data_IF_213815019832
#
_entry.id   IF_213815019832
#
_cell.length_a   1.000
_cell.length_b   1.000
_cell.length_c   1.000
_cell.angle_alpha   90.00
_cell.angle_beta   90.00
_cell.angle_gamma   90.00
#
_symmetry.space_group_name_H-M   'P 1'
#
loop_
_entity.id
_entity.type
_entity.pdbx_description
1 polymer ?
#
# COMPACT_ATOMS: atom_id res chain seq x y z
N UNK A 1 17.32 16.94 -18.90
CA UNK A 1 16.63 15.66 -18.97
C UNK A 1 16.83 15.31 -17.03
N UNK A 2 15.64 15.09 -16.46
CA UNK A 2 15.75 14.44 -14.78
C UNK A 2 15.77 13.08 -14.75
N UNK A 3 16.54 12.42 -14.62
CA UNK A 3 15.91 11.02 -14.90
C UNK A 3 15.75 10.89 -13.51
N UNK A 4 14.57 9.95 -13.31
CA UNK A 4 13.78 9.75 -11.84
C UNK A 4 13.94 7.84 -11.73
N UNK A 5 14.50 7.75 -10.21
CA UNK A 5 14.51 6.57 -9.86
C UNK A 5 13.01 5.79 -10.24
N UNK A 6 12.41 4.40 -10.65
CA UNK A 6 11.49 3.76 -10.69
C UNK A 6 11.23 3.67 -9.41
N UNK A 7 12.03 3.35 -8.23
CA UNK A 7 11.57 3.18 -7.23
C UNK A 7 11.20 4.50 -6.38
N UNK A 8 11.80 5.53 -6.73
CA UNK A 8 11.64 6.88 -6.30
C UNK A 8 10.06 7.25 -6.16
N UNK A 9 9.82 6.92 -7.58
CA UNK A 9 8.02 7.28 -8.26
C UNK A 9 7.71 6.19 -7.81
N UNK A 10 7.97 4.77 -7.40
CA UNK A 10 6.61 3.95 -6.98
C UNK A 10 6.68 4.53 -5.21
N UNK A 11 7.92 4.96 -4.70
CA UNK A 11 7.72 5.91 -3.06
C UNK A 11 6.77 6.72 -3.40
N UNK A 12 6.53 7.46 -4.09
CA UNK A 12 5.13 8.98 -4.39
C UNK A 12 4.07 8.28 -4.80
N UNK A 13 4.01 7.50 -5.68
CA UNK A 13 2.66 6.82 -5.87
C UNK A 13 2.35 5.64 -5.53
N UNK A 14 2.65 4.45 -5.73
CA UNK A 14 2.48 3.29 -5.25
C UNK A 14 2.51 2.82 -3.90
N UNK A 15 3.83 3.04 -2.95
CA UNK A 15 3.42 3.12 -1.59
C UNK A 15 2.47 3.47 -0.60
N UNK A 16 1.77 4.72 -0.92
CA UNK A 16 1.03 5.34 -0.36
C UNK A 16 0.03 4.71 -0.53
N UNK A 17 -0.35 3.80 -2.16
CA UNK A 17 -1.69 3.04 -2.04
C UNK A 17 -1.20 1.68 -1.09
N UNK A 18 -0.29 1.04 -1.09
CA UNK A 18 -0.37 -0.34 -0.61
C UNK A 18 -0.39 0.28 0.85
N UNK A 19 0.40 1.69 1.62
CA UNK A 19 -0.50 1.74 2.80
C UNK A 19 -1.70 1.68 3.33
N UNK A 20 -2.43 2.57 1.95
CA UNK A 20 -4.00 2.33 1.82
C UNK A 20 -4.88 1.50 2.36
N UNK A 21 -4.67 0.51 1.16
CA UNK A 21 -5.02 -1.13 1.39
C UNK A 21 -4.89 -1.67 2.44
N UNK A 22 -3.15 -1.79 3.12
CA UNK A 22 -2.91 -2.35 4.29
C UNK A 22 -4.30 -1.85 5.23
N UNK A 23 -4.17 -0.72 5.51
CA UNK A 23 -4.93 -0.16 6.47
C UNK A 23 -6.67 -0.51 6.28
N UNK A 24 -6.59 -0.57 4.74
CA UNK A 24 -8.28 -0.78 4.80
C UNK A 24 -8.14 -2.93 5.13
N UNK A 25 -7.40 -3.37 4.89
CA UNK A 25 -7.51 -4.70 5.32
C UNK A 25 -7.68 -4.90 6.75
N UNK A 26 -6.58 -4.44 7.56
CA UNK A 26 -6.54 -4.74 8.75
C UNK A 26 -8.00 -3.43 9.73
N UNK A 27 -8.40 -2.70 8.53
CA UNK A 27 -10.06 -2.04 9.69
C UNK A 27 -10.85 -3.59 9.09
N UNK A 28 -11.32 -3.90 7.97
CA UNK A 28 -12.11 -5.00 7.89
C UNK A 28 -11.84 -6.31 9.12
N UNK A 29 -10.39 -6.40 9.62
CA UNK A 29 -9.88 -7.44 10.19
C UNK A 29 -10.66 -7.10 11.93
N UNK A 30 -10.94 -5.92 12.24
CA UNK A 30 -11.69 -5.39 13.02
C UNK A 30 -10.48 -4.61 14.13
N UNK A 31 -9.22 -4.38 13.79
CA UNK A 31 -8.45 -3.81 14.61
C UNK A 31 -8.88 -1.99 14.26
N UNK A 32 -8.70 -1.42 15.26
CA UNK A 32 -9.39 0.21 15.68
C UNK A 32 -7.66 1.11 14.70
N UNK A 33 -8.14 2.00 15.07
CA UNK A 33 -7.11 3.29 14.53
C UNK A 33 -5.67 3.54 15.23
N UNK A 34 -6.12 3.28 16.50
CA UNK A 34 -4.53 2.88 17.15
C UNK A 34 -3.47 1.54 17.30
N UNK A 35 -4.27 0.93 17.02
CA UNK A 35 -3.48 -0.83 16.74
C UNK A 35 -2.46 -0.88 15.72
N UNK A 36 -3.73 -0.10 14.45
CA UNK A 36 -3.00 -0.04 12.90
C UNK A 36 -1.62 0.81 12.68
N UNK A 37 -1.95 1.92 13.88
CA UNK A 37 -0.64 2.81 13.95
C UNK A 37 0.10 2.71 14.50
N UNK A 38 -0.18 1.59 15.54
CA UNK A 38 0.89 0.83 15.88
C UNK A 38 1.56 -0.04 14.85
N UNK A 39 0.63 -1.12 14.45
CA UNK A 39 1.38 -2.28 13.30
C UNK A 39 2.28 -1.08 12.36
N UNK A 40 1.73 -0.32 11.91
CA UNK A 40 2.45 -0.21 10.53
C UNK A 40 3.19 1.35 10.36
N UNK A 41 3.76 1.27 11.88
CA UNK A 41 4.40 2.78 12.69
C UNK A 41 3.86 3.82 11.09
N UNK A 42 2.93 4.39 12.01
CA UNK A 42 1.56 5.28 11.46
C UNK A 42 1.46 6.48 12.10
N UNK A 43 1.13 7.76 11.87
CA UNK A 43 0.09 8.63 13.12
C UNK A 43 -1.14 8.05 12.91
N UNK A 44 -1.97 7.97 13.95
CA UNK A 44 -3.65 7.70 13.93
C UNK A 44 -4.25 8.49 12.96
N UNK A 45 -3.89 9.99 12.95
CA UNK A 45 -4.00 11.49 11.69
C UNK A 45 -3.68 10.49 9.75
N UNK A 46 -2.51 9.81 10.41
CA UNK A 46 -2.18 9.18 8.71
C UNK A 46 -3.38 7.83 8.67
N UNK A 47 -3.55 7.62 9.49
CA UNK A 47 -4.47 5.71 9.36
C UNK A 47 -5.97 6.51 8.70
N UNK A 48 -6.76 7.48 9.57
CA UNK A 48 -7.59 8.38 9.24
C UNK A 48 -7.88 9.22 8.09
N UNK A 49 -6.31 9.40 7.33
CA UNK A 49 -6.23 10.07 6.05
C UNK A 49 -6.37 9.06 4.66
N UNK A 50 -5.85 7.83 5.48
CA UNK A 50 -6.09 6.22 3.77
C UNK A 50 -7.48 5.73 4.29
N UNK A 51 -7.97 5.86 5.51
CA UNK A 51 -9.33 5.39 5.70
C UNK A 51 -10.37 6.68 4.72
N UNK A 52 -10.15 7.34 4.99
CA UNK A 52 -11.05 9.08 4.37
C UNK A 52 -11.05 8.75 2.22
N UNK A 53 -9.70 7.52 2.08
CA UNK A 53 -9.03 8.00 0.79
C UNK A 53 -8.92 8.99 0.13
N UNK A 54 -8.25 9.95 1.11
CA UNK A 54 -7.63 11.43 0.64
C UNK A 54 -6.38 11.26 0.11
N UNK A 55 -5.55 9.90 0.85
CA UNK A 55 -4.08 9.47 0.31
C UNK A 55 -4.73 7.97 -0.42
N UNK A 56 -4.79 7.93 -2.26
CA UNK A 56 -4.31 7.02 -2.88
C UNK A 56 -5.62 6.83 -3.97
N UNK A 57 -6.88 7.67 -3.70
CA UNK A 57 -7.36 8.10 -5.13
C UNK A 57 -8.18 6.74 -5.36
N UNK A 58 -8.58 6.55 -6.90
CA UNK A 58 -9.12 5.47 -8.03
C UNK A 58 -8.48 4.63 -7.76
N UNK A 59 -7.26 4.64 -8.10
CA UNK A 59 -6.16 3.78 -8.26
C UNK A 59 -6.06 2.74 -6.47
N UNK A 60 -5.93 3.14 -5.60
CA UNK A 60 -6.35 1.99 -4.50
C UNK A 60 -7.58 1.62 -4.55
N UNK A 61 -8.61 1.98 -4.89
CA UNK A 61 -10.15 1.15 -5.22
C UNK A 61 -10.15 0.38 -6.43
N UNK A 62 -9.27 0.26 -7.72
CA UNK A 62 -8.75 -0.59 -8.19
C UNK A 62 -7.99 -1.48 -7.62
N UNK A 63 -7.23 -1.20 -6.77
CA UNK A 63 -6.09 -2.34 -6.49
C UNK A 63 -6.73 -3.22 -5.47
N UNK A 64 -7.56 -2.78 -4.64
CA UNK A 64 -8.69 -3.38 -3.85
C UNK A 64 -9.92 -4.56 -4.39
N UNK A 65 -10.20 -3.89 -5.71
CA UNK A 65 -10.92 -5.03 -6.12
C UNK A 65 -10.00 -6.22 -7.01
N UNK A 66 -8.68 -5.82 -7.42
CA UNK A 66 -8.29 -7.19 -7.86
C UNK A 66 -7.54 -8.37 -7.32
N UNK A 67 -8.26 -8.93 -7.24
CA UNK A 67 -7.56 -10.31 -6.17
C UNK A 67 -6.45 -10.91 -6.15
N UNK A 68 -5.71 -10.41 -7.07
CA UNK A 68 -4.09 -11.01 -6.82
C UNK A 68 -3.84 -10.20 -6.00
N UNK A 69 -4.07 -8.75 -6.00
CA UNK A 69 -3.13 -7.88 -5.05
C UNK A 69 -3.97 -8.18 -3.96
N UNK A 70 -5.03 -8.10 -3.49
CA UNK A 70 -6.11 -8.47 -2.03
C UNK A 70 -5.50 -9.67 -1.54
N UNK A 71 -5.13 -10.83 -2.10
CA UNK A 71 -4.54 -11.73 -1.64
C UNK A 71 -3.21 -11.33 -1.23
N UNK A 72 -2.52 -11.14 -2.14
CA UNK A 72 -0.97 -10.56 -1.40
C UNK A 72 -1.27 -9.57 -0.11
N UNK A 73 -2.18 -8.54 -0.44
CA UNK A 73 -2.67 -7.52 1.43
C UNK A 73 -2.86 -8.25 1.82
N UNK A 74 -3.69 -9.13 1.95
CA UNK A 74 -4.39 -10.26 3.52
C UNK A 74 -3.20 -10.78 3.65
N UNK A 75 -1.85 -11.56 2.94
CA UNK A 75 -1.15 -12.30 3.16
C UNK A 75 0.39 -11.60 4.08
N UNK A 76 0.14 -10.40 3.20
CA UNK A 76 1.38 -8.79 4.22
C UNK A 76 0.25 -8.39 5.54
N UNK A 77 -0.62 -8.59 5.62
CA UNK A 77 -1.66 -8.66 6.82
C UNK A 77 -1.20 -9.29 8.15
N UNK A 78 -1.30 -10.07 7.16
CA UNK A 78 -1.25 -11.63 8.40
C UNK A 78 0.31 -11.71 8.81
N UNK A 79 1.41 -11.50 8.17
CA UNK A 79 2.69 -11.45 8.12
C UNK A 79 3.10 -10.30 9.43
N UNK A 80 2.97 -9.19 9.56
CA UNK A 80 2.51 -7.78 10.04
C UNK A 80 2.13 -8.46 11.49
N UNK A 81 0.91 -9.04 11.42
CA UNK A 81 0.02 -9.30 12.98
C UNK A 81 1.04 -10.47 13.87
N UNK A 82 1.91 -11.16 12.98
CA UNK A 82 3.07 -12.26 13.46
C UNK A 82 4.06 -11.70 13.80
N UNK A 83 4.43 -10.50 13.46
CA UNK A 83 5.38 -9.89 13.39
C UNK A 83 6.77 -10.03 12.89
N UNK A 84 6.73 -10.82 11.56
CA UNK A 84 7.38 -11.44 10.39
C UNK A 84 8.40 -10.20 9.60
N UNK A 85 9.21 -9.57 9.90
CA UNK A 85 9.67 -8.36 9.73
C UNK A 85 10.25 -8.49 8.25
N UNK A 86 10.92 -9.69 7.73
CA UNK A 86 11.92 -10.37 6.73
C UNK A 86 10.95 -10.37 5.85
N UNK A 87 9.85 -11.37 6.27
CA UNK A 87 8.68 -11.85 5.18
C UNK A 87 7.88 -11.04 4.76
N UNK A 88 8.07 -9.38 5.85
CA UNK A 88 7.07 -8.55 5.32
C UNK A 88 7.37 -7.37 4.56
N UNK A 89 9.09 -7.20 4.52
CA UNK A 89 9.56 -6.48 3.53
C UNK A 89 9.79 -7.35 1.81
N UNK A 90 10.02 -8.43 2.08
CA UNK A 90 9.95 -9.22 0.63
C UNK A 90 8.41 -9.35 -0.19
N UNK A 91 7.52 -9.33 0.55
CA UNK A 91 5.93 -9.45 -0.19
C UNK A 91 5.76 -8.13 -0.14
N UNK A 92 6.07 -6.88 0.98
CA UNK A 92 5.66 -5.85 -0.11
C UNK A 92 6.58 -5.84 -1.24
N UNK A 93 7.98 -5.50 -1.68
CA UNK A 93 8.57 -5.54 -2.64
C UNK A 93 7.81 -6.10 -3.71
N UNK A 94 7.36 -7.37 -3.58
CA UNK A 94 6.58 -8.15 -4.39
C UNK A 94 5.35 -7.67 -5.26
N UNK A 95 4.70 -7.12 -3.83
CA UNK A 95 3.65 -6.16 -4.36
C UNK A 95 3.67 -5.24 -5.23
N UNK A 96 4.76 -4.34 -4.26
CA UNK A 96 4.69 -3.22 -5.33
C UNK A 96 5.05 -3.33 -6.73
N UNK A 97 6.00 -4.43 -7.21
CA UNK A 97 6.43 -5.15 -8.59
C UNK A 97 4.89 -5.50 -9.07
N UNK A 98 4.30 -6.16 -8.42
CA UNK A 98 2.69 -6.57 -9.37
C UNK A 98 2.11 -5.36 -9.68
N UNK A 99 1.95 -4.38 -8.81
CA UNK A 99 1.17 -3.19 -8.81
C UNK A 99 1.81 -2.43 -10.06
N UNK A 100 2.92 -2.19 -9.89
CA UNK A 100 4.00 -1.47 -10.69
C UNK A 100 3.38 -1.69 -12.26
N UNK A 101 3.42 -3.84 -12.94
CA UNK A 101 3.24 -4.15 -13.65
C UNK A 101 1.69 -4.02 -14.31
N UNK A 102 0.74 -4.05 -13.19
CA UNK A 102 -0.85 -4.48 -13.41
C UNK A 102 -1.44 -2.80 -13.71
N UNK A 103 -0.40 -1.34 -12.97
CA UNK A 103 -1.37 -0.08 -13.28
C UNK A 103 -0.06 0.58 -13.43
N UNK A 104 0.62 0.30 -14.68
CA UNK A 104 1.83 0.96 -15.34
C UNK A 104 1.75 2.75 -15.73
N UNK A 105 0.14 2.93 -15.30
CA UNK A 105 -0.45 4.57 -15.35
C UNK A 105 -0.24 5.45 -14.20
N UNK A 106 0.01 4.41 -13.08
CA UNK A 106 0.96 5.05 -11.71
C UNK A 106 1.73 5.53 -11.47
N UNK A 107 2.83 4.84 -12.88
CA UNK A 107 4.34 5.23 -12.71
C UNK A 107 4.85 6.06 -13.83
N UNK A 108 4.04 5.99 -15.18
CA UNK A 108 3.92 6.98 -16.41
C UNK A 108 4.26 7.93 -15.48
N UNK A 109 5.31 8.48 -15.57
CA UNK A 109 5.88 10.32 -15.46
C UNK A 109 4.95 11.06 -16.67
N UNK A 110 3.77 11.57 -16.64
CA UNK A 110 3.62 12.40 -17.50
C UNK A 110 4.42 13.27 -17.80
N UNK A 111 4.63 13.55 -19.29
CA UNK A 111 5.92 14.74 -19.71
C UNK A 111 5.08 16.57 -19.32
N UNK A 112 6.08 16.96 -18.44
CA UNK A 112 6.13 18.01 -18.10
C UNK A 112 6.74 18.23 -19.48
#
# INVERSE_FOLDING_TARGET
MRYIFPCELAARRVVPSIRAGLVTVLRHKGYNYYQISKLLNLTPAAVSQYVSKKRGGKIVDLMLKDQEIMRKLELISELIIKGESEAVNSEICSLCELVRRKYPEMIRTFPY
#
